data_IF_347317617896
#
_entry.id   IF_347317617896
#
_cell.length_a   1.000
_cell.length_b   1.000
_cell.length_c   1.000
_cell.angle_alpha   90.00
_cell.angle_beta   90.00
_cell.angle_gamma   90.00
#
_symmetry.space_group_name_H-M   'P 1'
#
loop_
_entity.id
_entity.type
_entity.pdbx_description
1 polymer ?
#
# COMPACT_ATOMS: atom_id res chain seq x y z
N UNK A 1 34.39 45.05 74.40
CA UNK A 1 33.13 45.98 73.43
C UNK A 1 32.97 45.18 71.74
N UNK A 2 32.31 44.11 71.35
CA UNK A 2 31.53 43.57 70.23
C UNK A 2 32.74 43.42 69.33
N UNK A 3 32.94 42.41 68.61
CA UNK A 3 32.46 41.66 67.49
C UNK A 3 33.11 40.46 67.09
N UNK A 4 32.23 39.17 67.31
CA UNK A 4 32.34 38.33 66.35
C UNK A 4 32.44 37.21 65.38
N UNK A 5 32.42 36.23 65.07
CA UNK A 5 33.17 35.29 64.04
C UNK A 5 32.78 33.68 64.43
N UNK A 6 31.56 33.56 64.81
CA UNK A 6 30.91 32.14 64.53
C UNK A 6 31.33 31.61 63.39
N UNK A 7 31.80 30.36 62.84
CA UNK A 7 31.98 29.40 61.87
C UNK A 7 30.78 29.12 61.85
N UNK A 8 30.39 28.73 59.74
CA UNK A 8 29.38 28.26 59.31
C UNK A 8 30.13 26.43 59.19
N UNK A 9 28.92 26.16 59.58
CA UNK A 9 28.97 24.44 59.29
C UNK A 9 28.52 24.51 57.63
N UNK A 10 29.84 23.77 56.81
CA UNK A 10 29.25 23.11 55.92
C UNK A 10 27.77 22.42 55.46
N UNK A 11 26.89 22.39 55.29
CA UNK A 11 25.96 22.16 54.79
C UNK A 11 25.95 21.74 53.43
N UNK A 12 26.51 19.95 53.11
CA UNK A 12 26.53 19.55 52.25
C UNK A 12 24.98 19.71 51.47
N UNK A 13 24.76 20.63 50.53
CA UNK A 13 23.71 20.64 49.39
C UNK A 13 23.77 19.61 48.73
N UNK A 14 23.21 18.74 49.00
CA UNK A 14 22.60 17.35 48.06
C UNK A 14 22.14 17.94 46.84
N UNK A 15 23.18 18.30 45.76
CA UNK A 15 22.75 18.13 44.20
C UNK A 15 21.84 17.06 43.98
N UNK A 16 20.78 17.51 44.19
CA UNK A 16 19.32 16.71 43.57
C UNK A 16 19.81 16.97 41.70
N UNK A 17 20.31 15.59 41.46
CA UNK A 17 20.52 15.70 39.98
C UNK A 17 19.08 16.42 39.68
N UNK A 18 18.95 17.44 38.84
CA UNK A 18 17.55 17.28 38.07
C UNK A 18 17.63 16.23 36.87
N UNK A 19 16.90 15.77 37.34
CA UNK A 19 15.85 14.65 36.53
C UNK A 19 15.63 15.79 35.31
N UNK A 20 16.81 15.35 34.19
CA UNK A 20 16.62 15.95 32.70
C UNK A 20 15.33 15.22 32.54
N UNK A 21 13.75 15.85 32.65
CA UNK A 21 12.69 16.05 31.29
C UNK A 21 13.25 16.09 30.35
N UNK A 22 13.95 15.13 29.66
CA UNK A 22 14.17 15.34 28.12
C UNK A 22 12.99 15.13 27.48
N UNK A 23 12.33 16.47 27.48
CA UNK A 23 11.43 17.08 26.77
C UNK A 23 11.19 16.29 25.13
N UNK A 24 10.78 14.91 24.85
CA UNK A 24 11.36 14.71 24.03
C UNK A 24 10.76 15.22 23.02
N UNK A 25 10.83 16.00 22.01
CA UNK A 25 10.76 16.91 20.68
C UNK A 25 9.80 16.25 20.26
N UNK A 26 8.59 16.51 18.91
CA UNK A 26 7.96 16.41 18.74
C UNK A 26 8.81 16.03 16.80
N UNK A 27 8.98 15.71 16.16
CA UNK A 27 9.63 15.73 15.00
C UNK A 27 8.66 14.84 13.48
N UNK A 28 8.49 16.37 13.32
CA UNK A 28 7.75 15.95 11.06
C UNK A 28 8.28 16.26 10.22
N UNK A 29 8.60 15.37 9.47
CA UNK A 29 9.52 15.16 8.10
C UNK A 29 8.24 15.34 7.23
N UNK A 30 8.46 16.13 6.56
CA UNK A 30 7.84 16.61 5.15
C UNK A 30 8.17 16.47 3.76
N UNK A 31 7.55 15.64 3.17
CA UNK A 31 7.84 15.88 1.06
C UNK A 31 6.64 15.75 0.73
N UNK A 32 6.75 16.70 0.08
CA UNK A 32 5.29 16.45 -1.94
C UNK A 32 5.63 15.19 -2.39
N UNK A 33 4.54 14.63 -2.75
CA UNK A 33 4.01 13.63 -3.34
C UNK A 33 3.05 13.35 -4.46
N UNK A 34 3.58 13.46 -5.52
CA UNK A 34 3.04 12.56 -6.53
C UNK A 34 2.35 11.43 -6.30
N UNK A 35 1.45 11.08 -6.33
CA UNK A 35 0.33 10.02 -5.68
C UNK A 35 -0.28 8.99 -6.83
N UNK A 36 -0.17 7.77 -6.77
CA UNK A 36 -0.81 7.03 -7.83
C UNK A 36 -1.80 7.63 -8.64
N UNK A 37 -2.09 7.55 -10.13
CA UNK A 37 -2.98 8.05 -10.72
C UNK A 37 -4.50 7.42 -10.94
N UNK A 38 -4.72 8.86 -9.49
CA UNK A 38 -6.49 8.58 -9.20
C UNK A 38 -7.33 10.08 -9.75
N UNK A 39 -8.68 10.13 -9.95
CA UNK A 39 -9.16 11.16 -10.04
C UNK A 39 -9.76 11.50 -8.83
N UNK A 40 -9.69 12.85 -8.38
CA UNK A 40 -10.13 13.53 -7.08
C UNK A 40 -11.38 14.28 -7.32
N UNK A 41 -12.81 14.26 -6.98
CA UNK A 41 -13.75 15.03 -7.69
C UNK A 41 -13.38 16.31 -6.92
N UNK A 42 -14.42 16.90 -6.91
CA UNK A 42 -14.41 18.62 -6.27
C UNK A 42 -14.65 18.56 -4.64
N UNK A 43 -13.41 18.35 -4.51
CA UNK A 43 -13.17 18.28 -2.99
C UNK A 43 -13.42 19.64 -2.64
N UNK A 44 -14.08 19.95 -0.97
CA UNK A 44 -14.36 20.82 -0.57
C UNK A 44 -13.07 21.67 0.01
N UNK A 45 -12.53 22.65 0.27
CA UNK A 45 -10.35 23.14 1.20
C UNK A 45 -11.37 22.16 2.12
N UNK A 46 -12.42 22.37 3.16
CA UNK A 46 -11.93 21.48 4.22
C UNK A 46 -11.42 19.93 4.41
N UNK A 47 -12.33 19.25 3.47
CA UNK A 47 -11.96 18.08 2.59
C UNK A 47 -10.63 17.66 2.47
N UNK A 48 -10.05 18.42 1.91
CA UNK A 48 -8.36 18.75 1.58
C UNK A 48 -7.51 18.41 2.65
N UNK A 49 -8.22 19.31 3.47
CA UNK A 49 -7.57 18.95 5.38
C UNK A 49 -7.60 18.12 5.53
N UNK A 50 -8.06 16.78 5.77
CA UNK A 50 -8.21 15.60 6.13
C UNK A 50 -7.24 14.77 5.92
N UNK A 51 -6.17 14.62 6.57
CA UNK A 51 -5.67 13.51 5.74
C UNK A 51 -5.70 12.07 5.80
N UNK A 52 -5.32 11.04 5.13
CA UNK A 52 -5.26 9.77 5.48
C UNK A 52 -3.67 9.52 6.36
N UNK A 53 -4.21 8.79 7.83
CA UNK A 53 -3.23 8.66 8.85
C UNK A 53 -3.14 7.02 8.71
N UNK A 54 -1.82 6.78 8.38
CA UNK A 54 -1.32 5.49 8.35
C UNK A 54 -0.19 5.52 9.95
N UNK A 55 -0.55 4.35 11.20
CA UNK A 55 0.06 3.76 11.65
C UNK A 55 0.97 3.44 11.58
N UNK A 56 2.23 3.65 11.82
CA UNK A 56 3.59 2.46 11.41
C UNK A 56 4.28 2.72 12.81
N UNK A 57 5.34 1.79 13.00
CA UNK A 57 6.52 1.59 14.17
C UNK A 57 6.52 3.59 14.49
N UNK A 58 5.99 3.38 15.80
CA UNK A 58 6.89 4.59 16.90
C UNK A 58 6.50 6.09 16.24
N UNK A 59 5.46 5.75 14.90
CA UNK A 59 5.35 7.37 14.17
C UNK A 59 4.16 7.45 13.85
N UNK A 60 3.50 8.22 13.10
CA UNK A 60 2.28 7.95 12.32
C UNK A 60 2.26 9.06 10.97
N UNK A 61 1.97 8.56 10.16
CA UNK A 61 2.25 9.18 8.59
C UNK A 61 1.08 9.83 8.20
N UNK A 62 0.72 11.04 7.84
CA UNK A 62 -0.07 11.55 7.21
C UNK A 62 -0.02 11.70 5.89
N UNK A 63 -0.75 11.61 4.66
CA UNK A 63 -1.03 11.59 3.81
C UNK A 63 -2.25 12.59 3.43
N UNK A 64 -1.61 13.62 2.80
CA UNK A 64 -2.62 15.40 2.13
C UNK A 64 -2.57 15.39 1.05
N UNK A 65 -3.87 15.42 0.05
CA UNK A 65 -4.09 15.81 -0.95
C UNK A 65 -4.16 17.33 -0.85
N UNK A 66 -3.37 17.97 -2.34
CA UNK A 66 -3.21 19.02 -2.58
C UNK A 66 -4.17 19.39 -3.64
N UNK A 67 -4.45 21.02 -3.74
CA UNK A 67 -5.47 21.34 -4.64
C UNK A 67 -4.41 21.75 -5.71
N UNK A 68 -4.53 21.38 -7.07
CA UNK A 68 -3.54 21.55 -7.72
C UNK A 68 -4.43 22.71 -8.23
N UNK A 69 -3.48 23.78 -8.26
CA UNK A 69 -4.04 24.67 -9.25
C UNK A 69 -3.19 25.01 -10.57
N UNK A 70 -3.86 23.96 -11.24
CA UNK A 70 -3.60 23.84 -12.76
C UNK A 70 -3.83 25.29 -13.42
N UNK A 71 -3.42 26.16 -13.75
CA UNK A 71 -3.79 27.39 -14.39
C UNK A 71 -4.19 26.82 -15.99
N UNK A 72 -5.55 27.80 -15.97
CA UNK A 72 -5.79 28.16 -16.91
C UNK A 72 -6.48 27.12 -18.26
N UNK A 73 -6.01 25.82 -17.85
CA UNK A 73 -6.75 24.89 -18.31
C UNK A 73 -7.83 24.88 -17.75
N UNK A 74 -8.82 25.39 -18.45
CA UNK A 74 -10.97 25.26 -18.04
C UNK A 74 -10.81 23.88 -18.43
N UNK A 75 -10.61 22.68 -18.73
CA UNK A 75 -11.27 21.49 -18.91
C UNK A 75 -12.99 21.45 -18.52
N UNK A 76 -13.51 21.93 -19.65
CA UNK A 76 -15.26 21.31 -19.23
C UNK A 76 -15.22 20.05 -18.31
N UNK A 77 -13.92 19.51 -17.58
CA UNK A 77 -14.15 18.51 -16.39
C UNK A 77 -13.70 18.71 -15.65
N UNK A 78 -13.33 19.47 -14.45
CA UNK A 78 -12.86 19.76 -12.94
C UNK A 78 -12.24 18.18 -12.35
N UNK A 79 -11.00 17.52 -13.58
CA UNK A 79 -10.86 16.38 -12.72
C UNK A 79 -9.43 16.21 -12.78
N UNK A 80 -8.65 15.94 -11.65
CA UNK A 80 -7.41 15.83 -11.66
C UNK A 80 -6.84 14.77 -11.86
N UNK A 81 -6.41 14.19 -13.13
CA UNK A 81 -6.32 12.80 -13.31
C UNK A 81 -4.94 11.77 -11.92
N UNK A 82 -4.09 12.91 -11.55
CA UNK A 82 -2.36 12.61 -10.36
C UNK A 82 -2.79 13.29 -9.92
N UNK A 83 -2.98 13.29 -8.23
CA UNK A 83 -3.34 14.45 -7.71
C UNK A 83 -1.77 14.50 -6.54
N UNK A 84 -1.78 15.45 -6.77
CA UNK A 84 -0.41 16.31 -5.83
C UNK A 84 -0.98 16.16 -4.57
N UNK A 85 0.19 15.97 -3.80
CA UNK A 85 -0.33 16.11 -2.54
C UNK A 85 1.18 16.52 -1.69
N UNK A 86 0.59 16.33 -0.02
CA UNK A 86 2.20 15.87 1.01
C UNK A 86 1.97 14.73 2.13
N UNK A 87 3.04 14.27 2.29
CA UNK A 87 3.41 13.30 2.95
C UNK A 87 4.11 13.92 4.17
N UNK A 88 3.51 13.53 5.60
CA UNK A 88 4.09 13.88 6.75
C UNK A 88 4.68 12.48 7.43
N UNK A 89 5.86 12.08 8.07
CA UNK A 89 6.07 11.56 8.61
C UNK A 89 6.11 12.09 10.81
N UNK A 90 5.42 12.01 11.47
CA UNK A 90 5.20 12.71 12.83
C UNK A 90 5.31 11.78 13.64
N UNK A 91 6.55 12.15 14.80
CA UNK A 91 7.00 11.04 15.36
C UNK A 91 6.58 11.85 16.89
N UNK A 92 5.60 11.29 17.53
CA UNK A 92 5.33 12.25 18.82
C UNK A 92 6.66 12.04 20.42
N UNK A 93 7.03 11.05 20.42
CA UNK A 93 8.41 11.28 20.86
C UNK A 93 9.60 10.62 20.15
N UNK A 94 10.49 11.73 19.37
CA UNK A 94 11.84 11.40 18.49
C UNK A 94 13.01 10.58 19.44
N UNK A 95 13.42 9.44 19.03
CA UNK A 95 14.48 9.12 19.47
C UNK A 95 15.49 9.54 19.52
N UNK A 96 16.12 9.75 20.50
CA UNK A 96 17.91 11.00 20.42
C UNK A 96 18.45 10.68 19.28
N UNK A 97 18.65 9.26 18.94
CA UNK A 97 19.71 9.04 17.93
C UNK A 97 18.85 9.25 16.32
N UNK A 98 17.94 9.14 16.53
CA UNK A 98 17.20 9.98 15.02
C UNK A 98 17.01 11.02 15.10
N UNK A 99 16.96 12.44 16.18
CA UNK A 99 17.22 13.84 16.06
C UNK A 99 18.36 13.85 15.71
N UNK A 100 19.89 13.21 16.18
CA UNK A 100 21.21 13.33 16.10
C UNK A 100 21.66 13.35 15.15
N UNK A 101 20.67 12.01 14.56
CA UNK A 101 21.26 11.51 12.70
C UNK A 101 20.44 12.53 11.80
N UNK A 102 19.46 13.05 11.88
CA UNK A 102 19.35 14.50 11.24
C UNK A 102 19.88 15.46 11.04
N UNK A 103 20.62 15.71 12.53
CA UNK A 103 21.45 16.90 12.39
C UNK A 103 23.04 17.36 11.74
N UNK A 104 23.12 15.97 11.78
CA UNK A 104 24.61 15.06 11.68
C UNK A 104 24.85 16.00 9.64
N UNK A 105 23.57 15.76 9.14
CA UNK A 105 23.66 16.33 7.56
C UNK A 105 24.18 15.33 6.61
N UNK A 106 24.60 14.38 7.56
CA UNK A 106 24.95 13.36 6.43
C UNK A 106 24.63 12.22 5.56
N UNK A 107 23.65 12.73 4.59
CA UNK A 107 22.95 11.36 3.82
C UNK A 107 23.30 9.59 3.92
N UNK A 108 24.09 9.20 4.80
CA UNK A 108 23.91 7.67 4.59
C UNK A 108 23.89 7.78 6.37
N UNK A 109 23.45 8.47 7.10
CA UNK A 109 22.79 7.80 8.64
C UNK A 109 22.00 6.80 8.78
N UNK A 110 22.38 5.96 10.06
CA UNK A 110 20.28 5.10 10.33
C UNK A 110 19.20 5.64 10.18
N UNK A 111 19.38 7.36 10.75
CA UNK A 111 18.27 8.20 10.48
C UNK A 111 17.85 8.21 9.01
N UNK A 112 19.05 7.87 8.46
CA UNK A 112 18.23 8.26 6.99
C UNK A 112 17.09 6.78 6.27
N UNK A 113 17.64 6.03 6.76
CA UNK A 113 17.57 4.78 6.42
C UNK A 113 15.90 4.02 7.38
N UNK A 114 16.24 5.03 8.29
CA UNK A 114 14.44 4.76 9.51
C UNK A 114 13.32 5.56 8.56
N UNK A 115 13.59 6.84 8.27
CA UNK A 115 12.83 7.32 7.83
C UNK A 115 12.35 6.97 6.31
N UNK A 116 13.14 6.54 5.33
CA UNK A 116 12.66 5.71 4.08
C UNK A 116 11.96 4.48 4.72
N UNK A 117 12.37 3.58 5.80
CA UNK A 117 11.62 2.49 6.00
C UNK A 117 10.17 2.58 6.50
N UNK A 118 9.96 3.80 7.00
CA UNK A 118 8.38 4.12 7.55
C UNK A 118 7.84 4.70 6.37
N UNK A 119 8.46 5.63 5.08
CA UNK A 119 7.76 6.04 4.03
C UNK A 119 7.10 4.64 3.68
N UNK A 120 8.44 3.90 3.22
CA UNK A 120 8.17 2.84 2.45
C UNK A 120 7.05 1.78 3.25
N UNK A 121 6.81 1.49 4.23
CA UNK A 121 5.75 0.41 4.59
C UNK A 121 5.09 1.83 4.41
N UNK A 122 5.18 2.59 4.80
CA UNK A 122 3.35 3.86 5.07
C UNK A 122 2.62 3.75 3.29
N UNK A 123 3.63 4.02 2.27
CA UNK A 123 3.24 3.51 0.71
C UNK A 123 2.89 2.47 0.74
N UNK A 124 3.26 1.38 1.54
CA UNK A 124 3.10 0.06 0.98
C UNK A 124 1.12 -0.35 1.34
N UNK A 125 1.16 0.22 2.68
CA UNK A 125 0.11 0.41 2.91
C UNK A 125 -0.71 0.96 2.20
N UNK A 126 -0.74 2.56 1.87
CA UNK A 126 -1.41 3.05 0.88
C UNK A 126 -1.99 2.31 0.02
N UNK A 127 -0.97 1.93 -0.96
CA UNK A 127 -1.18 1.27 -2.17
C UNK A 127 -2.38 0.05 -1.91
N UNK A 128 -2.02 -0.74 -0.93
CA UNK A 128 -3.14 -1.59 -0.75
C UNK A 128 -4.19 -1.30 -0.29
N UNK A 129 -4.29 -0.30 0.44
CA UNK A 129 -5.90 -0.02 0.98
C UNK A 129 -6.59 0.91 -0.34
N UNK A 130 -5.86 1.80 -1.23
CA UNK A 130 -6.71 2.07 -2.58
C UNK A 130 -6.32 1.18 -3.17
N UNK A 131 -6.12 -0.02 -3.67
CA UNK A 131 -6.29 -0.92 -4.12
C UNK A 131 -8.16 -1.90 -4.35
N UNK A 132 -7.72 -2.27 -2.47
CA UNK A 132 -8.62 -3.32 -1.91
C UNK A 132 -9.91 -1.97 -1.63
N UNK A 133 -10.11 -1.07 -0.38
CA UNK A 133 -11.46 -0.85 0.51
C UNK A 133 -11.68 0.19 -1.02
N UNK A 134 -10.61 1.06 -1.26
CA UNK A 134 -10.61 2.22 -2.71
C UNK A 134 -11.20 1.71 -3.54
N UNK A 135 -11.02 0.64 -4.25
CA UNK A 135 -11.64 -0.03 -4.95
C UNK A 135 -11.18 -0.20 -6.87
N UNK A 136 -10.01 0.93 -6.61
CA UNK A 136 -9.40 1.35 -7.27
C UNK A 136 -8.88 0.49 -8.46
N UNK A 137 -9.31 1.25 -9.80
CA UNK A 137 -9.49 0.24 -10.68
C UNK A 137 -8.70 0.94 -11.76
N UNK A 138 -7.44 0.20 -12.82
CA UNK A 138 -6.79 1.28 -13.72
C UNK A 138 -5.32 2.68 -13.57
N UNK A 139 -5.38 2.18 -11.76
CA UNK A 139 -3.79 2.74 -11.38
C UNK A 139 -2.26 2.05 -12.51
N UNK A 140 -2.26 3.46 -12.74
CA UNK A 140 -0.42 2.69 -13.15
C UNK A 140 0.23 2.35 -12.21
N UNK A 141 1.42 1.63 -12.73
CA UNK A 141 2.49 1.57 -11.46
C UNK A 141 3.72 2.32 -11.39
N UNK A 142 3.81 3.26 -10.83
CA UNK A 142 4.92 4.37 -10.60
C UNK A 142 6.05 3.52 -10.07
N UNK A 143 7.07 3.22 -9.95
CA UNK A 143 8.34 2.55 -9.58
C UNK A 143 8.32 3.30 -8.28
N UNK A 144 8.42 2.33 -7.04
CA UNK A 144 8.44 2.90 -5.42
C UNK A 144 10.41 3.46 -5.66
N UNK A 145 9.52 5.01 -5.36
CA UNK A 145 11.02 5.96 -5.22
C UNK A 145 12.07 5.28 -4.57
N UNK A 146 13.90 4.70 -4.69
CA UNK A 146 14.71 4.30 -3.96
C UNK A 146 14.95 5.68 -2.92
N UNK A 147 15.67 4.72 -1.61
CA UNK A 147 16.10 5.93 -0.69
C UNK A 147 16.85 7.17 -1.65
N UNK A 148 17.57 6.78 -2.06
CA UNK A 148 18.50 8.19 -3.16
C UNK A 148 17.52 9.41 -3.62
N UNK A 149 16.74 8.76 -4.66
CA UNK A 149 15.20 9.77 -4.94
C UNK A 149 14.36 10.46 -3.97
N UNK A 150 14.41 9.71 -2.84
CA UNK A 150 13.44 10.07 -1.79
C UNK A 150 14.40 11.32 -1.27
N UNK A 151 15.39 11.37 -0.75
CA UNK A 151 16.32 12.43 -0.16
C UNK A 151 16.90 13.37 -1.14
N UNK A 152 17.25 12.70 -2.80
CA UNK A 152 18.08 13.58 -3.35
C UNK A 152 17.04 14.14 -4.46
N UNK A 153 15.86 13.78 -4.53
CA UNK A 153 14.69 14.44 -5.63
C UNK A 153 14.89 13.92 -6.89
N UNK A 154 13.46 14.07 -6.84
CA UNK A 154 13.69 13.43 -8.66
C UNK A 154 12.35 14.21 -9.36
N UNK A 155 13.19 14.19 -11.25
CA UNK A 155 12.27 14.69 -11.71
C UNK A 155 10.88 15.42 -11.25
N UNK A 156 10.58 16.70 -11.51
CA UNK A 156 9.35 17.78 -11.26
C UNK A 156 8.48 17.35 -10.01
N UNK A 157 9.33 16.67 -8.98
CA UNK A 157 9.10 16.82 -7.05
C UNK A 157 9.78 17.55 -6.30
N UNK A 158 9.14 18.16 -5.81
CA UNK A 158 9.28 19.33 -4.55
C UNK A 158 10.55 18.30 -3.67
N UNK A 159 11.43 18.87 -3.40
CA UNK A 159 12.39 18.57 -2.42
C UNK A 159 12.10 18.50 -1.26
N UNK A 160 12.46 17.31 -0.67
CA UNK A 160 11.47 17.19 0.93
C UNK A 160 12.15 18.32 1.77
N UNK A 161 11.35 19.09 2.42
CA UNK A 161 10.94 20.25 2.96
C UNK A 161 11.05 20.11 5.00
N UNK A 162 11.88 21.01 5.52
CA UNK A 162 11.73 20.36 6.88
C UNK A 162 11.23 21.84 7.67
N UNK A 163 10.28 21.61 8.82
CA UNK A 163 10.48 22.77 9.41
C UNK A 163 10.83 22.59 11.40
N UNK A 164 11.19 22.94 11.82
CA UNK A 164 11.06 22.94 13.53
C UNK A 164 10.29 23.51 14.29
N UNK A 165 9.12 23.22 14.91
CA UNK A 165 8.48 24.03 15.77
C UNK A 165 8.94 23.92 17.32
N UNK A 166 9.20 24.88 17.54
CA UNK A 166 8.20 26.59 17.48
C UNK A 166 8.94 27.12 16.82
N UNK A 167 9.24 27.09 15.35
CA UNK A 167 10.28 27.88 14.37
C UNK A 167 9.55 27.98 12.72
N UNK A 168 10.02 29.41 12.48
CA UNK A 168 9.55 29.84 11.52
C UNK A 168 10.13 29.94 10.41
N UNK A 169 11.19 28.42 9.99
CA UNK A 169 12.26 28.17 8.97
C UNK A 169 11.43 26.96 8.34
N UNK A 170 11.04 27.46 6.66
CA UNK A 170 10.82 26.20 5.89
C UNK A 170 10.60 26.79 4.37
N UNK A 171 10.96 25.81 3.54
CA UNK A 171 11.61 26.59 1.99
C UNK A 171 10.87 25.89 0.75
N UNK A 172 10.98 25.74 -0.39
CA UNK A 172 10.46 24.72 -1.60
C UNK A 172 10.82 24.99 -2.91
N UNK A 173 10.92 24.36 -3.79
CA UNK A 173 11.46 24.57 -5.66
C UNK A 173 10.33 23.95 -6.55
N UNK A 174 10.09 24.26 -7.68
CA UNK A 174 9.19 24.30 -8.75
C UNK A 174 9.80 24.09 -9.99
N UNK A 175 10.01 23.63 -10.56
CA UNK A 175 9.95 23.38 -12.33
C UNK A 175 8.78 23.42 -13.42
N UNK A 176 8.44 23.63 -14.29
CA UNK A 176 7.52 23.33 -14.99
C UNK A 176 7.97 22.46 -16.61
N UNK A 177 6.85 21.57 -16.62
CA UNK A 177 6.85 20.65 -17.96
C UNK A 177 5.42 20.68 -18.76
N UNK A 178 5.91 20.57 -20.36
CA UNK A 178 5.11 20.68 -21.31
C UNK A 178 4.22 19.13 -21.83
N UNK A 179 2.87 19.22 -21.54
CA UNK A 179 1.96 18.14 -22.03
C UNK A 179 1.87 17.48 -23.76
N UNK A 180 1.96 16.26 -23.52
CA UNK A 180 1.40 15.55 -24.85
C UNK A 180 -0.23 15.08 -24.76
N UNK A 181 -1.03 15.05 -25.69
CA UNK A 181 -2.24 14.80 -25.82
C UNK A 181 -2.31 13.04 -25.76
N UNK A 182 -2.47 12.44 -24.90
CA UNK A 182 -3.32 11.06 -25.46
C UNK A 182 -4.91 11.03 -24.65
N UNK A 183 -5.53 9.98 -25.28
CA UNK A 183 -6.99 9.99 -24.86
C UNK A 183 -7.15 9.24 -23.32
N UNK A 184 -7.39 10.40 -22.29
CA UNK A 184 -7.39 9.71 -20.69
C UNK A 184 -8.12 8.93 -20.06
N UNK A 185 -8.12 7.99 -19.81
CA UNK A 185 -9.25 6.61 -19.36
C UNK A 185 -9.41 7.10 -18.07
N UNK A 186 -9.33 8.17 -17.49
CA UNK A 186 -9.47 8.22 -16.22
C UNK A 186 -10.40 9.10 -15.68
N UNK A 187 -11.66 8.95 -15.88
CA UNK A 187 -12.50 9.30 -15.93
C UNK A 187 -13.90 8.59 -15.66
N UNK A 188 -13.72 7.35 -15.19
CA UNK A 188 -14.53 6.20 -14.77
C UNK A 188 -15.01 6.49 -13.54
N UNK A 189 -15.91 5.93 -12.48
CA UNK A 189 -16.65 6.13 -11.29
C UNK A 189 -16.10 5.33 -10.21
N UNK A 190 -15.61 4.09 -11.09
CA UNK A 190 -14.43 3.34 -9.93
C UNK A 190 -12.83 3.85 -10.34
N UNK A 191 -12.74 4.71 -10.56
CA UNK A 191 -11.02 5.42 -10.77
C UNK A 191 -11.30 6.95 -9.67
N UNK A 192 -12.57 7.04 -9.29
CA UNK A 192 -12.59 8.34 -8.51
C UNK A 192 -12.31 7.84 -6.82
N UNK A 193 -11.48 9.10 -6.09
CA UNK A 193 -11.39 8.94 -4.87
C UNK A 193 -12.52 9.68 -4.01
N UNK A 194 -13.70 9.66 -3.81
CA UNK A 194 -14.99 10.49 -3.36
C UNK A 194 -14.37 10.39 -1.56
N UNK A 195 -14.80 11.08 -1.42
CA UNK A 195 -14.68 11.22 0.36
C UNK A 195 -15.15 9.91 1.17
N UNK A 196 -16.03 9.63 0.77
CA UNK A 196 -16.64 7.99 1.04
C UNK A 196 -15.44 7.14 1.12
N UNK A 197 -14.61 7.38 -0.28
CA UNK A 197 -14.19 5.78 -0.29
C UNK A 197 -12.34 6.45 0.30
N UNK A 198 -12.37 7.63 0.58
CA UNK A 198 -11.20 8.07 1.80
C UNK A 198 -11.45 7.69 2.65
N UNK A 199 -12.85 7.92 3.84
CA UNK A 199 -13.12 7.65 4.54
C UNK A 199 -13.19 5.60 4.96
N UNK A 200 -13.52 5.12 3.40
CA UNK A 200 -13.23 3.82 4.07
C UNK A 200 -11.77 2.81 3.67
N UNK A 201 -10.82 4.32 3.14
CA UNK A 201 -9.75 3.80 3.37
C UNK A 201 -9.16 3.96 4.36
N UNK A 202 -9.49 5.10 5.83
CA UNK A 202 -9.02 5.27 6.86
C UNK A 202 -9.55 3.93 7.77
N UNK A 203 -10.85 3.36 7.86
CA UNK A 203 -11.35 2.23 8.35
C UNK A 203 -10.70 0.66 8.32
N UNK A 204 -10.51 0.95 6.79
CA UNK A 204 -9.46 -0.39 6.52
C UNK A 204 -8.54 -0.31 7.16
N UNK A 205 -7.63 1.29 7.24
CA UNK A 205 -6.33 1.25 8.13
C UNK A 205 -6.27 0.84 9.60
N UNK A 206 -7.45 1.26 10.06
CA UNK A 206 -7.22 1.53 11.37
C UNK A 206 -8.10 0.54 12.05
N UNK A 207 -8.57 -0.63 10.91
CA UNK A 207 -8.42 -2.09 11.37
C UNK A 207 -8.13 -3.15 10.67
N UNK A 208 -6.63 -2.63 10.15
CA UNK A 208 -5.51 -3.87 9.59
C UNK A 208 -6.28 -4.55 8.48
N UNK A 209 -7.25 -3.55 7.93
CA UNK A 209 -8.00 -4.65 6.93
C UNK A 209 -7.81 -4.43 5.81
N UNK A 210 -6.54 -4.40 5.30
CA UNK A 210 -6.27 -4.29 3.98
C UNK A 210 -5.31 -5.46 3.49
N UNK A 211 -4.95 -5.96 2.01
CA UNK A 211 -4.19 -7.05 1.77
C UNK A 211 -2.77 -7.16 1.87
N UNK A 212 -2.31 -7.80 2.06
CA UNK A 212 -0.87 -7.97 1.82
C UNK A 212 -0.76 -9.67 0.86
N UNK A 213 0.80 -9.59 0.92
CA UNK A 213 1.50 -10.80 -0.32
C UNK A 213 0.45 -11.21 -1.50
N UNK A 214 -0.12 -11.82 -1.91
CA UNK A 214 -0.72 -13.25 -2.91
C UNK A 214 -1.58 -11.95 -3.36
N UNK A 215 -2.37 -11.60 -1.79
CA UNK A 215 -3.56 -11.03 -2.47
C UNK A 215 -3.04 -9.40 -3.04
N UNK A 216 -2.54 -8.72 -2.68
CA UNK A 216 -2.06 -7.24 -3.14
C UNK A 216 -1.79 -7.41 -4.29
N UNK A 217 -0.79 -8.46 -5.31
CA UNK A 217 -0.66 -8.82 -5.90
C UNK A 217 -1.51 -9.34 -6.84
N UNK A 218 -2.68 -9.82 -6.55
CA UNK A 218 -4.09 -9.72 -7.69
C UNK A 218 -4.36 -8.86 -7.82
N UNK A 219 -4.80 -7.83 -6.50
CA UNK A 219 -5.27 -6.49 -7.16
C UNK A 219 -4.25 -5.60 -7.76
N UNK A 220 -2.99 -6.11 -8.19
CA UNK A 220 -1.71 -5.28 -8.94
C UNK A 220 -2.36 -6.17 -10.41
N UNK A 221 -2.45 -7.45 -10.45
CA UNK A 221 -3.13 -8.13 -11.52
C UNK A 221 -4.50 -7.37 -12.52
N UNK A 222 -5.29 -7.31 -12.00
CA UNK A 222 -6.51 -7.15 -11.73
C UNK A 222 -6.25 -5.40 -12.35
N UNK A 223 -5.68 -4.40 -12.02
CA UNK A 223 -5.29 -2.98 -12.60
C UNK A 223 -4.76 -3.17 -14.06
N UNK A 224 -3.67 -3.96 -13.88
CA UNK A 224 -3.17 -4.69 -15.70
C UNK A 224 -4.18 -4.98 -16.48
N UNK A 225 -5.18 -6.41 -16.34
CA UNK A 225 -6.34 -6.04 -16.97
C UNK A 225 -6.85 -5.13 -17.52
N UNK A 226 -7.26 -3.86 -16.57
CA UNK A 226 -8.14 -3.31 -16.21
C UNK A 226 -7.34 -1.91 -17.47
N UNK A 227 -5.87 -1.96 -17.75
CA UNK A 227 -5.06 -1.00 -18.33
C UNK A 227 -4.43 -2.05 -20.04
N UNK A 228 -5.36 -2.77 -20.23
CA UNK A 228 -5.06 -3.52 -21.64
C UNK A 228 -3.80 -4.35 -21.45
N UNK A 229 -3.31 -5.03 -20.34
CA UNK A 229 -2.39 -5.55 -20.75
C UNK A 229 -2.88 -6.93 -19.56
N UNK A 230 -3.56 -7.68 -20.90
CA UNK A 230 -4.53 -8.46 -20.20
C UNK A 230 -3.63 -10.21 -20.61
N UNK A 231 -2.97 -10.52 -21.03
CA UNK A 231 -1.20 -11.22 -21.25
C UNK A 231 -1.26 -11.43 -19.70
N UNK A 232 0.02 -10.58 -19.42
CA UNK A 232 0.26 -10.50 -18.00
C UNK A 232 -0.43 -10.76 -16.85
N UNK A 233 -1.56 -10.09 -17.18
CA UNK A 233 -2.54 -10.25 -16.00
C UNK A 233 -3.07 -11.55 -15.96
N UNK A 234 -3.44 -12.27 -17.16
CA UNK A 234 -3.62 -13.69 -17.24
C UNK A 234 -2.82 -14.74 -16.31
N UNK A 235 -1.65 -14.58 -16.72
CA UNK A 235 -0.88 -15.51 -16.93
C UNK A 235 -0.25 -15.38 -15.36
N UNK A 236 0.02 -13.93 -14.84
CA UNK A 236 0.20 -13.98 -12.81
C UNK A 236 -0.58 -14.02 -12.01
N UNK A 237 -1.87 -13.74 -12.36
CA UNK A 237 -2.92 -13.75 -11.78
C UNK A 237 -3.24 -15.51 -11.26
N UNK A 238 -2.93 -16.39 -12.30
CA UNK A 238 -3.30 -17.74 -12.74
C UNK A 238 -2.41 -18.69 -11.56
N UNK A 239 -1.22 -18.05 -11.54
CA UNK A 239 0.16 -18.63 -11.04
C UNK A 239 -0.30 -18.56 -9.73
N UNK A 240 -0.72 -16.90 -9.06
CA UNK A 240 -0.82 -16.87 -7.77
C UNK A 240 -1.66 -17.61 -7.02
N UNK A 241 -2.87 -17.79 -8.35
CA UNK A 241 -4.35 -18.42 -7.79
C UNK A 241 -3.81 -20.06 -7.16
N UNK A 242 -3.16 -20.50 -8.23
CA UNK A 242 -2.64 -21.74 -8.49
C UNK A 242 -1.53 -21.99 -7.04
N UNK A 243 -0.75 -21.31 -6.50
CA UNK A 243 0.28 -21.13 -5.74
C UNK A 243 -0.49 -21.50 -4.41
N UNK A 244 -2.25 -20.58 -4.72
CA UNK A 244 -2.69 -20.86 -3.11
C UNK A 244 -3.28 -22.13 -2.68
N UNK A 245 -4.66 -21.99 -4.17
CA UNK A 245 -5.21 -23.35 -4.35
C UNK A 245 -4.03 -24.81 -3.75
N UNK A 246 -2.63 -24.67 -3.85
CA UNK A 246 -2.03 -25.71 -3.73
C UNK A 246 -1.75 -26.07 -2.44
N UNK A 247 -2.15 -24.59 -1.72
CA UNK A 247 -1.63 -24.39 -0.37
C UNK A 247 -2.70 -24.75 0.44
N UNK A 248 -3.94 -24.27 0.42
CA UNK A 248 -5.46 -24.71 0.78
C UNK A 248 -5.29 -25.79 0.74
N UNK A 249 -5.10 -26.62 -0.87
CA UNK A 249 -5.25 -28.80 -0.69
C UNK A 249 -4.32 -29.28 -0.08
N UNK A 250 -3.15 -28.86 0.19
CA UNK A 250 -2.49 -29.35 1.10
C UNK A 250 -3.01 -29.48 2.36
N UNK A 251 -3.27 -28.19 2.89
CA UNK A 251 -3.61 -28.08 4.10
C UNK A 251 -4.81 -28.94 4.30
N UNK A 252 -5.99 -29.34 3.27
CA UNK A 252 -7.24 -30.11 3.24
C UNK A 252 -7.03 -31.89 3.25
N UNK A 253 -6.03 -31.99 2.42
CA UNK A 253 -5.25 -33.17 2.36
C UNK A 253 -4.77 -33.83 3.98
N UNK A 254 -3.85 -32.60 4.91
CA UNK A 254 -3.29 -33.13 5.81
C UNK A 254 -4.62 -33.23 7.17
N UNK A 255 -5.59 -32.47 6.87
CA UNK A 255 -6.96 -32.45 7.71
C UNK A 255 -7.26 -33.86 7.71
N UNK A 256 -7.50 -34.01 6.52
CA UNK A 256 -7.91 -35.55 5.98
C UNK A 256 -7.43 -36.61 6.46
N UNK A 257 -6.38 -36.42 7.54
CA UNK A 257 -5.08 -37.43 7.72
C UNK A 257 -4.06 -37.84 6.36
N UNK A 258 -4.14 -37.46 5.49
CA UNK A 258 -3.16 -37.87 4.71
C UNK A 258 -1.10 -37.78 5.31
N UNK A 259 -0.61 -38.53 5.26
CA UNK A 259 0.66 -38.67 5.81
C UNK A 259 1.45 -37.50 4.69
N UNK A 260 2.73 -36.87 5.06
CA UNK A 260 3.77 -36.16 3.80
C UNK A 260 4.72 -37.17 2.86
N UNK A 261 4.56 -38.35 3.22
CA UNK A 261 4.99 -39.45 2.38
C UNK A 261 3.88 -39.58 1.33
N UNK A 262 2.67 -39.92 1.52
CA UNK A 262 1.22 -40.05 0.53
C UNK A 262 1.30 -38.59 0.08
N UNK A 263 1.17 -37.05 0.70
CA UNK A 263 1.19 -36.39 -0.03
C UNK A 263 2.42 -36.38 -1.27
N UNK A 264 3.65 -36.96 -0.80
CA UNK A 264 4.71 -36.14 -1.86
C UNK A 264 4.39 -37.11 -2.92
N UNK A 265 3.89 -38.69 -2.81
CA UNK A 265 3.46 -39.48 -3.85
C UNK A 265 2.40 -38.81 -4.88
N UNK A 266 1.16 -38.23 -4.88
CA UNK A 266 0.24 -38.00 -5.48
C UNK A 266 1.06 -36.36 -5.93
N UNK A 267 2.01 -35.53 -5.57
CA UNK A 267 2.15 -34.48 -6.34
C UNK A 267 1.99 -33.58 -7.44
N UNK A 268 2.20 -34.74 -8.27
CA UNK A 268 2.45 -33.79 -9.56
C UNK A 268 0.72 -34.44 -9.91
N UNK A 269 0.01 -35.05 -9.37
CA UNK A 269 -1.63 -35.45 -9.53
C UNK A 269 -2.42 -33.67 -9.01
N UNK A 270 -1.59 -33.25 -8.20
CA UNK A 270 -2.40 -32.01 -7.77
C UNK A 270 -2.11 -30.38 -8.67
N UNK A 271 -2.33 -30.93 -9.63
CA UNK A 271 -2.96 -29.72 -10.99
C UNK A 271 -3.59 -28.69 -10.81
N UNK A 272 -3.17 -27.63 -11.31
CA UNK A 272 -4.23 -26.45 -11.20
C UNK A 272 -5.61 -27.09 -10.95
N UNK A 273 -6.05 -27.87 -12.36
CA UNK A 273 -7.51 -28.19 -12.96
C UNK A 273 -7.75 -29.06 -11.50
N UNK A 274 -7.42 -30.36 -11.17
CA UNK A 274 -7.39 -31.14 -10.37
C UNK A 274 -7.75 -30.82 -8.50
N UNK A 275 -7.05 -29.49 -8.28
CA UNK A 275 -7.35 -28.58 -7.09
C UNK A 275 -8.45 -27.45 -7.09
N UNK A 276 -8.76 -27.39 -8.01
CA UNK A 276 -10.07 -26.06 -8.45
C UNK A 276 -11.22 -27.00 -8.57
N UNK A 277 -11.31 -28.00 -9.66
CA UNK A 277 -11.99 -28.77 -10.22
C UNK A 277 -12.42 -29.94 -9.08
N UNK A 278 -11.58 -30.35 -8.20
CA UNK A 278 -11.82 -31.69 -7.63
C UNK A 278 -11.55 -31.61 -6.08
N UNK A 279 -10.80 -31.31 -5.67
CA UNK A 279 -10.22 -30.62 -4.13
C UNK A 279 -11.10 -29.98 -3.57
N UNK A 280 -11.15 -28.89 -3.87
CA UNK A 280 -11.92 -27.63 -4.24
C UNK A 280 -13.88 -27.68 -3.26
N UNK A 281 -14.40 -28.37 -4.15
CA UNK A 281 -15.08 -28.68 -4.41
C UNK A 281 -15.70 -29.99 -3.50
N UNK A 282 -14.59 -31.07 -3.29
CA UNK A 282 -14.69 -32.17 -2.00
C UNK A 282 -14.41 -31.55 -0.78
N UNK A 283 -14.08 -30.18 -0.77
CA UNK A 283 -13.37 -29.91 1.01
C UNK A 283 -14.39 -28.91 1.56
N UNK A 284 -15.62 -28.78 0.65
CA UNK A 284 -16.60 -27.49 0.91
C UNK A 284 -17.91 -28.19 0.58
N UNK A 285 -18.66 -27.57 1.93
CA UNK A 285 -20.38 -27.66 2.19
C UNK A 285 -21.12 -27.40 0.88
N UNK A 286 -22.38 -27.93 0.32
CA UNK A 286 -23.02 -27.35 -0.64
C UNK A 286 -23.23 -25.66 -0.78
N UNK A 287 -23.66 -25.21 0.20
CA UNK A 287 -23.58 -23.72 0.04
C UNK A 287 -22.71 -22.76 0.35
N UNK A 288 -21.39 -23.08 0.86
CA UNK A 288 -19.88 -22.55 0.37
C UNK A 288 -19.82 -22.56 -0.68
N UNK A 289 -19.72 -24.28 -1.69
CA UNK A 289 -19.21 -23.96 -2.98
C UNK A 289 -20.27 -23.02 -4.17
N UNK A 290 -21.41 -23.49 -3.92
CA UNK A 290 -22.55 -22.30 -4.81
C UNK A 290 -22.31 -20.90 -4.17
N UNK A 291 -21.64 -20.23 -3.07
CA UNK A 291 -21.53 -19.12 -3.34
C UNK A 291 -20.11 -18.32 -3.83
N UNK A 292 -19.26 -20.08 -4.17
CA UNK A 292 -18.06 -19.21 -4.83
C UNK A 292 -17.97 -20.26 -6.61
N UNK A 293 -19.11 -20.67 -7.00
CA UNK A 293 -19.22 -21.20 -8.07
C UNK A 293 -18.42 -20.63 -9.39
N UNK A 294 -19.00 -19.15 -9.35
CA UNK A 294 -19.48 -18.34 -10.09
C UNK A 294 -18.01 -18.16 -10.57
N UNK A 295 -17.42 -17.79 -9.49
CA UNK A 295 -15.60 -17.79 -9.33
C UNK A 295 -14.77 -18.58 -9.69
N UNK A 296 -15.02 -19.99 -9.43
CA UNK A 296 -14.23 -21.13 -9.54
C UNK A 296 -14.07 -21.05 -11.68
N UNK A 297 -15.82 -20.92 -11.85
CA UNK A 297 -15.61 -21.45 -13.05
C UNK A 297 -14.73 -19.76 -13.71
N UNK A 298 -14.96 -18.92 -13.22
CA UNK A 298 -14.27 -17.90 -14.35
C UNK A 298 -12.64 -17.97 -13.89
N UNK A 299 -12.32 -18.50 -12.97
CA UNK A 299 -11.05 -18.58 -12.34
C UNK A 299 -10.32 -20.11 -13.67
N UNK A 300 -10.93 -20.98 -13.62
CA UNK A 300 -10.89 -22.03 -14.42
C UNK A 300 -10.66 -21.58 -16.27
N UNK A 301 -11.51 -20.69 -16.45
CA UNK A 301 -11.43 -19.61 -18.14
C UNK A 301 -9.80 -18.77 -17.31
N UNK A 302 -9.81 -18.32 -16.95
CA UNK A 302 -8.47 -17.79 -16.41
C UNK A 302 -7.50 -18.63 -16.81
N UNK A 303 -7.21 -19.87 -16.20
CA UNK A 303 -6.05 -20.81 -16.68
C UNK A 303 -6.22 -21.43 -17.42
N UNK A 304 -7.22 -21.52 -18.47
CA UNK A 304 -7.33 -21.90 -19.67
C UNK A 304 -6.40 -20.92 -20.95
N UNK A 305 -6.95 -19.54 -20.74
CA UNK A 305 -6.34 -18.64 -21.54
C UNK A 305 -4.77 -18.84 -20.64
N UNK A 306 -4.46 -18.88 -19.57
CA UNK A 306 -2.89 -19.07 -19.41
C UNK A 306 -2.33 -20.06 -20.46
N UNK A 307 -2.82 -21.09 -20.35
CA UNK A 307 -2.22 -22.28 -20.77
C UNK A 307 -2.02 -22.00 -22.09
N UNK A 308 -3.54 -21.77 -23.11
CA UNK A 308 -3.22 -21.07 -24.34
C UNK A 308 -1.88 -19.84 -24.75
N UNK A 309 -1.92 -19.40 -23.79
CA UNK A 309 -1.05 -18.55 -23.93
C UNK A 309 0.75 -18.98 -23.87
N UNK A 310 0.75 -19.74 -23.13
CA UNK A 310 1.90 -20.27 -22.70
C UNK A 310 2.45 -21.06 -23.32
N UNK A 311 0.89 -22.18 -24.07
CA UNK A 311 1.71 -23.12 -25.06
C UNK A 311 1.92 -22.21 -26.69
N UNK A 312 1.64 -21.25 -26.65
CA UNK A 312 1.83 -20.67 -28.37
C UNK A 312 0.55 -20.69 -28.82
N UNK A 313 -0.87 -21.49 -28.02
CA UNK A 313 -2.04 -21.95 -29.12
C UNK A 313 -2.23 -20.17 -29.85
N UNK A 314 -2.62 -18.79 -28.76
CA UNK A 314 -3.25 -17.82 -28.76
C UNK A 314 -1.99 -16.46 -28.77
N UNK A 315 -2.12 -15.90 -29.25
CA UNK A 315 -1.35 -14.38 -29.24
C UNK A 315 -1.98 -13.31 -27.87
N UNK A 316 -0.71 -12.71 -27.32
CA UNK A 316 -1.69 -12.08 -26.21
C UNK A 316 -2.42 -10.61 -26.50
N UNK A 317 -2.23 -10.08 -28.31
CA UNK A 317 -2.89 -9.59 -28.61
C UNK A 317 -4.40 -10.10 -28.83
N UNK A 318 -4.81 -11.71 -28.31
CA UNK A 318 -5.89 -12.05 -29.50
C UNK A 318 -6.60 -12.77 -28.05
N UNK A 319 -6.40 -12.46 -26.78
CA UNK A 319 -6.93 -12.60 -25.42
C UNK A 319 -8.30 -11.72 -25.10
N UNK A 320 -9.39 -12.32 -24.57
CA UNK A 320 -10.32 -11.73 -24.26
C UNK A 320 -9.84 -10.70 -23.12
N UNK A 321 -10.37 -9.59 -23.32
CA UNK A 321 -9.69 -8.33 -22.47
C UNK A 321 -10.86 -9.14 -21.29
N UNK A 322 -12.14 -8.86 -21.24
CA UNK A 322 -13.54 -8.92 -20.67
C UNK A 322 -13.02 -10.30 -19.78
N UNK A 323 -12.99 -11.35 -20.02
CA UNK A 323 -12.74 -12.60 -19.75
C UNK A 323 -11.34 -12.46 -18.55
N UNK A 324 -10.29 -12.10 -19.04
CA UNK A 324 -9.28 -11.47 -18.16
C UNK A 324 -9.60 -11.01 -16.94
N UNK A 325 -10.47 -9.75 -17.01
CA UNK A 325 -11.05 -9.28 -16.18
C UNK A 325 -11.86 -9.61 -15.04
N UNK A 326 -13.13 -11.08 -15.21
CA UNK A 326 -13.77 -11.43 -14.86
C UNK A 326 -12.61 -12.65 -13.71
N UNK A 327 -12.17 -13.00 -14.69
CA UNK A 327 -11.03 -14.01 -14.57
C UNK A 327 -10.84 -13.95 -12.83
N UNK A 328 -9.52 -12.24 -13.31
CA UNK A 328 -8.62 -11.51 -12.38
C UNK A 328 -9.63 -11.17 -11.24
N UNK A 329 -10.91 -10.89 -11.22
CA UNK A 329 -12.00 -10.37 -10.05
C UNK A 329 -12.36 -11.56 -9.44
N UNK A 330 -12.47 -13.28 -9.88
CA UNK A 330 -12.79 -14.08 -9.60
C UNK A 330 -11.65 -14.76 -8.85
N UNK A 331 -10.46 -14.49 -9.38
CA UNK A 331 -9.38 -14.63 -8.59
C UNK A 331 -9.02 -14.25 -7.15
N UNK A 332 -9.66 -13.10 -7.06
CA UNK A 332 -9.49 -12.39 -5.57
C UNK A 332 -10.41 -12.78 -4.88
N UNK A 333 -12.01 -13.12 -5.11
CA UNK A 333 -12.53 -13.53 -4.47
C UNK A 333 -12.41 -15.01 -4.04
N UNK A 334 -12.41 -15.56 -5.03
CA UNK A 334 -11.47 -16.89 -4.49
C UNK A 334 -10.83 -17.31 -3.54
N UNK A 335 -9.28 -16.36 -3.84
CA UNK A 335 -8.00 -16.18 -2.73
C UNK A 335 -8.53 -15.62 -1.40
N UNK A 336 -9.53 -14.66 -1.00
CA UNK A 336 -10.07 -14.08 0.16
C UNK A 336 -10.98 -15.72 0.75
N UNK A 337 -11.61 -16.06 -0.17
CA UNK A 337 -12.31 -17.13 0.60
C UNK A 337 -11.27 -17.95 1.18
N UNK A 338 -10.41 -18.87 0.41
CA UNK A 338 -9.39 -19.90 0.67
C UNK A 338 -8.63 -18.97 1.93
N UNK A 339 -7.89 -18.04 2.38
CA UNK A 339 -7.38 -17.11 3.05
C UNK A 339 -8.55 -17.12 4.64
N UNK A 340 -9.72 -17.35 4.33
CA UNK A 340 -10.35 -17.49 5.49
C UNK A 340 -10.72 -18.45 5.76
N UNK A 341 -10.83 -19.85 4.92
CA UNK A 341 -10.60 -21.31 5.51
C UNK A 341 -9.58 -21.52 6.12
N UNK A 342 -8.30 -21.15 5.52
CA UNK A 342 -7.01 -21.30 6.29
C UNK A 342 -6.91 -21.18 7.60
N UNK A 343 -6.95 -19.70 7.56
CA UNK A 343 -7.07 -19.08 9.30
C UNK A 343 -8.29 -19.49 10.03
N UNK A 344 -9.52 -20.10 9.74
CA UNK A 344 -10.14 -20.69 10.66
C UNK A 344 -10.11 -22.11 11.21
N UNK A 345 -9.08 -22.57 10.38
CA UNK A 345 -8.96 -24.23 10.66
C UNK A 345 -7.07 -24.52 11.22
N UNK A 346 -6.47 -23.36 11.17
CA UNK A 346 -5.14 -23.29 11.67
C UNK A 346 -5.31 -23.04 13.84
#
# INVERSE_FOLDING_TARGET
MVLSGTRPIGVIGSLGNPLLTINMAKLIIKRGADYYPFGVPEWNDEDLKTPLIIPVQDAKVAFFIDKRNIGTFKLKRKLDPIPSGRMEIEFERAPSDLVRGIKSKTSNSSAAKRIYSIYSEAMDIFESALLSAGALKYMYWMRKITEYEFFGGSFGMDKVTWSLVPGNESGTFQPKIPSSRKINPLYKSNQLMTLRKWQKLQDAIDNNNYPKDELLELYKMRNKAYLFDAKTAAIEASIISEALLRKYGLSVLKIQGYSSSKIKKIKDELTFNNLLNVILPLSLTKTEFTKISSAVNNVDTLRRIRNDLVHGNIDGNSVDQEDVKKGTESAIKLVEFLKSKIEHDS
#
